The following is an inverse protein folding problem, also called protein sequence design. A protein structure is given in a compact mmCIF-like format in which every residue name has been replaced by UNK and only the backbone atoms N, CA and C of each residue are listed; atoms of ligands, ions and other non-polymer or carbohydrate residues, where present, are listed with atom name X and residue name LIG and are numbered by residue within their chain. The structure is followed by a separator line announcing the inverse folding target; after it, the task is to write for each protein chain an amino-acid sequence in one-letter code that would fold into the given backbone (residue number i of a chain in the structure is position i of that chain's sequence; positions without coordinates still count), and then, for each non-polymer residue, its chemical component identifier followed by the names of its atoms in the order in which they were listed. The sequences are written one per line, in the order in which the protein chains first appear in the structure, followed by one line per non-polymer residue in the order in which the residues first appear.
data_IF_965402272844
#
_entry.id   IF_965402272844
#
_cell.length_a   1.000
_cell.length_b   1.000
_cell.length_c   1.000
_cell.angle_alpha   90.00
_cell.angle_beta   90.00
_cell.angle_gamma   90.00
#
_symmetry.space_group_name_H-M   'P 1'
#
loop_
_entity.id
_entity.type
_entity.pdbx_description
1 polymer ?
#
# COMPACT_ATOMS: atom_id res chain seq x y z
N UNK A 1 15.51 -10.70 59.69
CA UNK A 1 14.47 -12.36 60.52
C UNK A 1 15.11 -12.69 58.90
N UNK A 2 15.82 -13.64 59.13
CA UNK A 2 15.78 -15.09 59.10
C UNK A 2 14.49 -15.53 58.16
N UNK A 3 14.97 -16.02 57.18
CA UNK A 3 15.86 -17.85 56.89
C UNK A 3 14.29 -18.34 56.67
N UNK A 4 14.45 -19.23 55.56
CA UNK A 4 14.73 -20.85 55.25
C UNK A 4 14.08 -20.86 53.44
N UNK A 5 14.67 -21.33 52.62
CA UNK A 5 15.06 -22.43 51.86
C UNK A 5 14.66 -23.75 52.35
N UNK A 6 13.93 -24.29 51.14
CA UNK A 6 14.01 -25.75 51.45
C UNK A 6 13.59 -25.98 49.56
N UNK A 7 15.08 -27.11 49.60
CA UNK A 7 15.36 -27.70 48.61
C UNK A 7 15.27 -29.22 48.60
N UNK A 8 14.27 -29.94 47.76
CA UNK A 8 14.13 -31.39 47.75
C UNK A 8 14.58 -31.98 46.04
N UNK A 9 15.36 -32.49 46.12
CA UNK A 9 15.84 -33.65 45.23
C UNK A 9 14.90 -34.82 45.25
N UNK A 10 14.39 -35.22 44.06
CA UNK A 10 14.64 -36.59 44.15
C UNK A 10 14.88 -37.05 42.71
N UNK A 11 15.86 -38.00 42.68
CA UNK A 11 16.69 -38.92 42.23
C UNK A 11 16.33 -40.51 42.02
N UNK A 12 16.68 -41.49 40.75
CA UNK A 12 16.55 -42.42 39.99
C UNK A 12 14.73 -42.97 39.80
N UNK A 13 14.62 -43.55 39.01
CA UNK A 13 15.81 -44.74 38.54
C UNK A 13 15.90 -45.34 37.01
N UNK A 14 16.44 -46.02 36.26
CA UNK A 14 16.46 -46.82 35.54
C UNK A 14 15.73 -48.37 35.42
N UNK A 15 15.23 -48.62 34.47
CA UNK A 15 15.33 -50.28 34.32
C UNK A 15 15.33 -50.40 32.65
N UNK A 16 16.30 -51.19 32.09
CA UNK A 16 16.23 -51.82 31.02
C UNK A 16 15.85 -52.64 30.97
N UNK A 17 15.23 -53.60 29.62
CA UNK A 17 14.65 -54.86 29.37
C UNK A 17 15.00 -55.11 27.37
N UNK A 18 15.80 -55.17 27.52
CA UNK A 18 16.38 -56.21 26.12
C UNK A 18 15.32 -57.63 25.88
N UNK A 19 14.39 -57.87 24.55
CA UNK A 19 14.46 -59.47 24.90
C UNK A 19 15.12 -59.15 22.91
N UNK A 20 16.04 -60.29 23.00
CA UNK A 20 16.09 -60.70 21.69
C UNK A 20 15.55 -61.68 21.69
N UNK A 21 15.09 -62.19 20.57
CA UNK A 21 14.91 -63.57 19.60
C UNK A 21 14.54 -63.84 18.04
N UNK A 22 16.04 -64.06 17.88
CA UNK A 22 16.20 -64.91 16.54
C UNK A 22 15.42 -66.10 16.35
N UNK A 23 14.78 -66.35 15.12
CA UNK A 23 14.99 -67.49 14.21
C UNK A 23 13.43 -67.24 13.39
N UNK A 24 14.12 -67.47 12.01
CA UNK A 24 14.73 -68.46 10.93
C UNK A 24 13.76 -68.46 10.33
N UNK A 25 14.16 -68.58 8.29
CA UNK A 25 13.60 -69.39 7.41
C UNK A 25 12.98 -68.28 6.27
N UNK A 26 13.34 -68.53 4.95
CA UNK A 26 12.91 -68.19 3.71
C UNK A 26 11.67 -68.80 3.62
N UNK A 27 10.72 -67.77 2.32
CA UNK A 27 11.02 -67.98 1.07
C UNK A 27 10.42 -66.30 0.21
N UNK A 28 10.97 -66.13 -1.02
CA UNK A 28 10.69 -65.67 -2.54
C UNK A 28 9.87 -64.84 -2.08
N UNK A 29 9.75 -63.35 -2.61
CA UNK A 29 9.26 -63.05 -4.06
C UNK A 29 8.13 -61.88 -4.07
N UNK A 30 8.27 -60.89 -3.79
CA UNK A 30 7.83 -59.79 -5.07
C UNK A 30 8.15 -58.85 -4.66
N UNK A 31 8.42 -57.97 -5.81
CA UNK A 31 9.11 -56.73 -6.17
C UNK A 31 7.39 -55.87 -5.71
N UNK A 32 7.44 -55.38 -4.90
CA UNK A 32 6.93 -53.80 -4.94
C UNK A 32 7.69 -53.00 -4.98
N UNK A 33 7.25 -52.17 -6.03
CA UNK A 33 7.90 -51.16 -6.37
C UNK A 33 8.37 -49.93 -5.18
N UNK A 34 8.94 -49.99 -4.90
CA UNK A 34 9.15 -47.88 -4.33
C UNK A 34 8.89 -47.06 -5.06
N UNK A 35 7.48 -47.02 -4.57
CA UNK A 35 7.05 -45.57 -4.46
C UNK A 35 8.21 -44.01 -4.30
N UNK A 36 8.92 -43.88 -4.59
CA UNK A 36 9.49 -42.51 -4.32
C UNK A 36 8.28 -41.99 -3.77
N UNK A 37 8.61 -40.76 -2.82
CA UNK A 37 7.66 -39.85 -2.06
C UNK A 37 7.68 -38.37 -3.67
N UNK A 38 6.66 -38.45 -4.10
CA UNK A 38 6.37 -37.56 -4.74
C UNK A 38 6.88 -36.26 -4.10
N UNK A 39 7.65 -35.40 -4.69
CA UNK A 39 8.31 -34.75 -3.65
C UNK A 39 7.13 -33.36 -4.72
N UNK A 40 6.23 -33.36 -3.27
CA UNK A 40 5.87 -32.28 -2.99
C UNK A 40 5.87 -30.84 -3.54
N UNK A 41 5.64 -30.15 -4.80
CA UNK A 41 6.53 -28.93 -4.88
C UNK A 41 6.64 -27.81 -3.81
N UNK A 42 7.86 -27.37 -3.56
CA UNK A 42 8.32 -26.00 -2.51
C UNK A 42 7.35 -24.96 -2.66
N UNK A 43 6.04 -24.87 -1.23
CA UNK A 43 5.82 -23.27 -1.83
C UNK A 43 6.67 -22.73 -1.88
N UNK A 44 6.45 -21.83 -2.80
CA UNK A 44 7.12 -20.60 -3.30
C UNK A 44 7.14 -19.57 -1.32
N UNK A 45 8.21 -19.10 -1.22
CA UNK A 45 8.49 -18.41 -0.40
C UNK A 45 8.23 -16.77 -0.58
N UNK A 46 7.24 -15.72 -0.24
CA UNK A 46 7.44 -14.57 -0.29
C UNK A 46 7.49 -14.40 1.12
N UNK A 47 8.59 -12.67 0.54
CA UNK A 47 8.19 -11.53 1.92
C UNK A 47 8.38 -10.51 1.52
N UNK A 48 7.51 -9.97 2.27
CA UNK A 48 7.05 -7.84 2.06
C UNK A 48 7.55 -7.29 3.02
N UNK A 49 8.31 -6.26 2.56
CA UNK A 49 8.91 -5.34 3.96
C UNK A 49 8.19 -4.20 3.63
N UNK A 50 7.21 -3.52 4.50
CA UNK A 50 6.50 -2.23 4.49
C UNK A 50 7.73 -1.03 5.43
N UNK A 51 7.36 0.05 4.57
CA UNK A 51 8.58 1.32 5.19
C UNK A 51 6.92 2.00 6.14
N UNK A 52 7.22 0.77 7.21
CA UNK A 52 5.96 1.47 8.18
C UNK A 52 5.49 0.12 8.62
N UNK A 53 3.43 0.26 8.87
CA UNK A 53 3.23 -0.65 9.60
C UNK A 53 1.80 -0.72 9.02
N UNK A 54 0.93 -1.83 9.38
CA UNK A 54 -0.49 -2.27 8.94
C UNK A 54 -1.87 -1.31 9.74
N UNK A 55 -2.36 -1.11 9.25
CA UNK A 55 -3.90 -0.48 9.58
C UNK A 55 -3.72 0.88 9.36
N UNK A 56 -2.96 1.34 8.44
CA UNK A 56 -2.74 2.63 7.90
C UNK A 56 -3.89 3.02 7.41
N UNK A 57 -4.97 2.30 6.80
CA UNK A 57 -5.97 2.35 5.83
C UNK A 57 -5.59 2.96 4.88
N UNK A 58 -4.23 2.51 3.95
CA UNK A 58 -4.15 3.59 2.63
C UNK A 58 -3.00 2.60 1.69
N UNK A 59 -1.52 3.06 2.06
CA UNK A 59 -1.08 2.01 1.00
C UNK A 59 -0.54 1.09 1.57
N UNK A 60 -0.10 0.43 3.12
CA UNK A 60 0.71 -0.45 3.31
C UNK A 60 -0.89 -1.55 3.36
N UNK A 61 -1.94 -1.56 3.98
CA UNK A 61 -2.63 -2.02 3.55
C UNK A 61 -3.11 -2.38 2.46
N UNK A 62 -3.58 -1.51 1.36
CA UNK A 62 -3.11 -1.91 -0.10
C UNK A 62 -2.69 -2.92 -0.33
N UNK A 63 -1.43 -2.72 -0.45
CA UNK A 63 -0.18 -3.71 -0.92
C UNK A 63 -1.03 -5.13 -0.20
N UNK A 64 -1.47 -5.32 1.77
CA UNK A 64 -2.14 -6.43 2.08
C UNK A 64 -2.99 -6.94 1.58
N UNK A 65 -3.97 -5.92 0.85
CA UNK A 65 -5.07 -6.82 0.04
C UNK A 65 -4.70 -7.83 -0.78
N UNK A 66 -3.33 -7.12 -1.43
CA UNK A 66 -3.08 -8.08 -2.78
C UNK A 66 -2.45 -8.99 -2.20
N UNK A 67 -1.57 -9.29 -1.35
CA UNK A 67 -1.54 -10.11 -0.34
C UNK A 67 -2.10 -11.06 -0.22
N UNK A 68 -3.58 -11.07 0.45
CA UNK A 68 -3.93 -11.58 0.88
C UNK A 68 -5.01 -12.08 -0.43
N UNK A 69 -5.38 -11.72 -1.48
CA UNK A 69 -5.66 -12.17 -2.61
C UNK A 69 -5.03 -13.24 -3.62
N UNK A 70 -3.59 -13.08 -3.43
CA UNK A 70 -2.65 -14.10 -3.67
C UNK A 70 -2.67 -15.13 -2.98
N UNK A 71 -2.67 -15.24 -1.52
CA UNK A 71 -2.56 -16.56 -0.69
C UNK A 71 -3.71 -17.30 -1.40
N UNK A 72 -5.38 -16.78 -1.73
CA UNK A 72 -6.55 -17.02 -1.53
C UNK A 72 -6.28 -17.66 -2.96
N UNK A 73 -5.45 -17.84 -4.54
CA UNK A 73 -5.66 -18.56 -5.46
C UNK A 73 -4.18 -19.34 -5.62
N UNK A 74 -3.21 -18.80 -4.85
CA UNK A 74 -1.86 -19.60 -4.99
C UNK A 74 -1.33 -20.31 -3.72
N UNK A 75 -0.87 -21.45 -3.48
CA UNK A 75 0.02 -22.07 -2.75
C UNK A 75 0.92 -21.40 -2.43
N UNK A 76 0.99 -20.20 -1.65
CA UNK A 76 2.46 -19.52 -1.41
C UNK A 76 2.20 -19.45 0.56
N UNK A 77 3.77 -18.97 0.76
CA UNK A 77 3.77 -18.45 1.85
C UNK A 77 4.14 -17.69 2.06
N UNK A 78 3.66 -16.69 2.80
CA UNK A 78 4.00 -14.82 2.75
C UNK A 78 4.41 -14.75 3.95
N UNK A 79 5.73 -13.82 4.42
CA UNK A 79 6.24 -13.19 5.40
C UNK A 79 5.93 -11.63 5.27
N UNK A 80 5.43 -11.22 5.86
CA UNK A 80 5.14 -9.85 6.29
C UNK A 80 5.91 -9.00 7.58
N UNK A 81 6.30 -7.98 6.69
CA UNK A 81 7.23 -7.25 7.76
C UNK A 81 7.60 -6.26 7.83
N UNK A 82 6.80 -5.31 9.33
CA UNK A 82 6.69 -3.93 9.47
C UNK A 82 8.25 -3.16 9.82
N UNK A 83 8.43 -2.11 8.80
CA UNK A 83 9.76 -1.46 9.37
C UNK A 83 9.56 -0.03 10.32
N UNK A 84 9.51 -0.23 11.34
CA UNK A 84 9.00 0.98 11.88
C UNK A 84 9.83 2.20 11.79
N UNK A 85 11.56 1.95 11.58
CA UNK A 85 11.76 2.64 11.69
C UNK A 85 12.93 2.52 10.48
N UNK A 86 13.73 3.80 9.69
CA UNK A 86 14.73 3.22 8.68
C UNK A 86 15.90 2.59 8.80
N UNK A 87 16.18 2.51 10.26
CA UNK A 87 16.99 1.87 10.04
C UNK A 87 16.66 0.20 10.48
N UNK A 88 15.41 -0.45 9.99
CA UNK A 88 15.11 -1.51 10.14
C UNK A 88 14.87 -2.10 8.50
N UNK A 89 14.98 -1.27 7.88
CA UNK A 89 14.66 -1.46 6.25
C UNK A 89 15.59 -2.40 5.66
N UNK A 90 17.00 -2.22 5.88
CA UNK A 90 18.00 -2.94 5.09
C UNK A 90 18.14 -3.99 5.81
N UNK A 91 18.34 -3.98 6.71
CA UNK A 91 18.13 -5.35 7.75
C UNK A 91 16.87 -6.03 7.63
N UNK A 92 15.44 -5.65 7.22
CA UNK A 92 14.97 -6.43 6.92
C UNK A 92 14.71 -7.14 5.88
N UNK A 93 15.26 -6.41 4.93
CA UNK A 93 15.13 -6.73 3.11
C UNK A 93 16.55 -7.70 3.31
N UNK A 94 17.91 -7.32 3.66
CA UNK A 94 19.01 -8.50 3.51
C UNK A 94 18.57 -9.87 4.74
N UNK A 95 17.72 -9.88 5.48
CA UNK A 95 17.49 -11.08 6.18
C UNK A 95 16.39 -12.01 5.37
N UNK A 96 15.80 -10.99 4.76
CA UNK A 96 14.51 -12.18 3.94
C UNK A 96 15.20 -12.77 2.77
N UNK A 97 16.20 -12.02 2.21
CA UNK A 97 17.33 -12.36 1.08
C UNK A 97 18.04 -13.51 1.01
N UNK A 98 18.59 -13.51 2.70
CA UNK A 98 19.56 -14.37 3.20
C UNK A 98 18.80 -15.45 3.29
N UNK A 99 17.34 -15.63 4.15
CA UNK A 99 16.58 -16.95 4.65
C UNK A 99 16.15 -17.69 3.72
N UNK A 100 16.36 -17.41 1.84
CA UNK A 100 16.15 -17.75 1.19
C UNK A 100 14.46 -17.65 0.77
N UNK A 101 13.99 -16.42 1.20
CA UNK A 101 13.00 -16.44 0.26
C UNK A 101 13.43 -16.33 -1.21
N UNK A 102 11.98 -16.61 -2.09
CA UNK A 102 11.84 -16.90 -3.71
C UNK A 102 11.77 -15.58 -4.30
N UNK A 103 11.04 -14.61 -3.08
CA UNK A 103 10.89 -13.33 -3.74
C UNK A 103 10.75 -12.74 -2.66
N UNK A 104 11.23 -11.75 -2.80
CA UNK A 104 11.26 -10.18 -1.38
C UNK A 104 10.73 -8.96 -2.31
N UNK A 105 9.97 -8.43 -1.89
CA UNK A 105 9.07 -7.20 -2.07
C UNK A 105 9.10 -6.38 -1.16
N UNK A 106 9.85 -5.39 -1.67
CA UNK A 106 10.28 -3.61 -0.71
C UNK A 106 9.02 -3.00 -1.32
N UNK A 107 8.23 -2.16 -0.23
CA UNK A 107 6.79 -1.72 -0.68
C UNK A 107 7.18 -0.40 0.02
N UNK A 108 7.09 -0.16 -1.05
CA UNK A 108 7.40 1.45 -1.07
C UNK A 108 9.20 2.23 -2.02
N UNK A 109 8.89 3.39 -2.33
CA UNK A 109 10.28 3.82 -3.23
C UNK A 109 11.06 3.87 -2.34
N UNK A 110 11.08 3.84 -1.03
CA UNK A 110 12.24 4.39 0.03
C UNK A 110 13.43 3.25 0.24
N UNK A 111 12.65 1.80 -0.67
CA UNK A 111 13.88 0.87 -0.65
C UNK A 111 14.33 0.97 -2.02
N UNK A 112 14.75 1.84 -2.50
CA UNK A 112 15.58 1.64 -3.97
C UNK A 112 16.50 1.66 -3.48
N UNK A 113 17.58 2.35 -3.06
CA UNK A 113 19.10 2.37 -2.96
C UNK A 113 19.21 1.35 -2.29
N UNK A 114 18.42 0.46 -1.22
CA UNK A 114 18.90 -0.99 -0.45
C UNK A 114 18.25 -2.06 -1.70
N UNK A 115 17.68 -2.30 -2.58
CA UNK A 115 17.08 -3.28 -3.45
C UNK A 115 18.50 -3.10 -4.50
N UNK A 116 18.43 -1.73 -5.01
CA UNK A 116 19.56 -1.32 -5.94
C UNK A 116 20.84 -2.02 -5.38
N UNK A 117 21.56 -2.24 -4.22
CA UNK A 117 22.66 -2.28 -3.42
C UNK A 117 22.25 -4.09 -3.41
N UNK A 118 21.49 -4.50 -3.17
CA UNK A 118 21.85 -5.92 -2.97
C UNK A 118 21.74 -6.71 -3.45
N UNK A 119 20.72 -6.63 -4.54
CA UNK A 119 19.85 -7.49 -5.39
C UNK A 119 20.87 -7.93 -5.98
N UNK A 120 22.05 -7.76 -6.40
CA UNK A 120 23.27 -8.36 -7.19
C UNK A 120 23.68 -9.25 -6.03
N UNK A 121 23.64 -8.96 -5.15
CA UNK A 121 24.39 -10.18 -4.30
C UNK A 121 23.52 -11.10 -3.77
N UNK A 122 21.91 -11.12 -4.28
CA UNK A 122 21.28 -12.38 -4.22
C UNK A 122 20.83 -12.72 -5.63
N UNK A 123 21.54 -13.34 -6.81
CA UNK A 123 21.09 -13.58 -7.53
C UNK A 123 19.98 -14.49 -8.26
N UNK A 124 19.82 -15.45 -7.46
CA UNK A 124 18.60 -16.47 -7.49
C UNK A 124 17.81 -15.39 -6.72
N UNK A 125 17.69 -14.86 -5.70
CA UNK A 125 15.70 -14.14 -5.53
C UNK A 125 15.94 -13.22 -6.20
N UNK A 126 14.03 -13.23 -6.51
CA UNK A 126 13.43 -12.39 -7.00
C UNK A 126 13.28 -11.33 -6.11
N UNK A 127 13.64 -9.63 -6.57
CA UNK A 127 12.99 -8.98 -6.14
C UNK A 127 12.23 -7.96 -6.60
N UNK A 128 10.99 -7.37 -6.08
CA UNK A 128 10.28 -6.55 -6.85
C UNK A 128 10.19 -5.23 -5.45
N UNK A 129 10.13 -4.18 -6.12
CA UNK A 129 10.07 -2.92 -5.82
C UNK A 129 8.45 -2.33 -6.19
N UNK A 130 7.98 -1.44 -5.29
CA UNK A 130 6.35 -0.68 -5.55
C UNK A 130 7.07 0.84 -5.53
N UNK A 131 6.69 1.44 -6.37
CA UNK A 131 6.35 2.54 -6.44
C UNK A 131 7.83 3.37 -6.95
N UNK A 132 8.83 2.66 -7.69
CA UNK A 132 9.75 3.46 -7.72
C UNK A 132 10.38 2.19 -9.13
N UNK A 133 11.46 2.56 -9.65
CA UNK A 133 12.18 1.85 -11.08
C UNK A 133 13.48 1.71 -9.74
N UNK A 134 13.95 0.01 -10.12
CA UNK A 134 15.57 -0.21 -9.79
C UNK A 134 15.86 -0.89 -11.15
N UNK A 135 16.76 -0.52 -12.04
CA UNK A 135 17.14 -1.46 -12.88
C UNK A 135 18.29 -2.46 -12.72
N UNK A 136 17.75 -3.73 -12.18
CA UNK A 136 18.83 -4.86 -11.85
C UNK A 136 17.84 -6.31 -12.65
N UNK A 137 18.84 -7.20 -13.16
CA UNK A 137 18.44 -8.28 -14.21
C UNK A 137 17.24 -9.03 -13.10
N UNK A 138 17.42 -9.09 -11.62
CA UNK A 138 16.37 -9.86 -10.98
C UNK A 138 15.44 -8.89 -10.09
N UNK A 139 15.14 -7.55 -10.75
CA UNK A 139 14.37 -6.80 -9.81
C UNK A 139 12.99 -6.48 -10.64
N UNK A 140 11.88 -6.89 -10.66
CA UNK A 140 10.60 -6.31 -10.93
C UNK A 140 10.12 -5.04 -10.36
N UNK A 141 9.58 -3.69 -11.25
CA UNK A 141 9.38 -2.95 -10.87
C UNK A 141 7.89 -2.06 -11.02
N UNK A 142 7.20 -1.86 -9.91
CA UNK A 142 5.72 -1.39 -9.84
C UNK A 142 5.47 0.24 -9.94
N UNK A 143 5.58 0.62 -11.12
CA UNK A 143 5.06 2.26 -10.91
C UNK A 143 3.59 2.84 -11.41
N UNK A 144 3.14 3.96 -10.27
CA UNK A 144 2.05 4.63 -10.95
C UNK A 144 2.47 5.93 -11.32
N UNK A 145 1.03 6.14 -12.70
CA UNK A 145 0.81 7.22 -12.62
C UNK A 145 -0.24 8.20 -11.87
N UNK A 146 0.34 8.60 -10.50
CA UNK A 146 -0.06 8.95 -9.79
C UNK A 146 -0.74 10.80 -9.93
N UNK A 147 0.47 11.25 -10.70
CA UNK A 147 -0.01 12.33 -11.61
C UNK A 147 -1.75 12.16 -12.16
N UNK A 148 -1.60 11.37 -12.99
CA UNK A 148 -3.03 11.30 -13.69
C UNK A 148 -4.00 11.15 -12.53
N UNK A 149 -4.21 10.24 -11.58
CA UNK A 149 -5.01 9.83 -10.14
C UNK A 149 -5.17 11.76 -9.51
N UNK A 150 -4.45 12.59 -9.47
CA UNK A 150 -4.02 13.51 -8.21
C UNK A 150 -4.77 14.66 -8.91
N UNK A 151 -4.26 14.63 -10.80
CA UNK A 151 -5.03 15.26 -11.02
C UNK A 151 -7.04 15.49 -11.67
N UNK A 152 -7.17 14.17 -11.82
CA UNK A 152 -8.65 14.27 -11.14
C UNK A 152 -8.92 14.52 -10.12
N UNK A 153 -8.43 14.58 -9.18
CA UNK A 153 -8.54 14.83 -7.40
C UNK A 153 -8.20 16.25 -7.26
N UNK A 154 -7.41 16.83 -7.46
CA UNK A 154 -7.42 18.51 -8.38
C UNK A 154 -8.44 19.26 -8.94
N UNK A 155 -9.00 18.53 -10.03
CA UNK A 155 -10.17 19.30 -10.79
C UNK A 155 -11.24 19.01 -9.95
N UNK A 156 -11.29 17.87 -9.31
CA UNK A 156 -12.64 17.36 -8.46
C UNK A 156 -12.73 18.60 -7.14
N UNK A 157 -11.72 18.89 -6.89
CA UNK A 157 -11.46 19.78 -5.53
C UNK A 157 -11.76 21.31 -6.01
N UNK A 158 -11.09 21.61 -6.92
CA UNK A 158 -11.74 22.44 -7.47
C UNK A 158 -13.07 22.65 -7.97
N UNK A 159 -13.47 21.69 -8.76
CA UNK A 159 -15.16 21.91 -8.82
C UNK A 159 -15.76 22.41 -7.46
N UNK A 160 -15.59 21.23 -6.68
CA UNK A 160 -16.63 21.51 -4.90
C UNK A 160 -16.14 22.78 -4.20
N UNK A 161 -15.55 23.53 -4.75
CA UNK A 161 -14.59 24.42 -3.53
C UNK A 161 -15.75 25.95 -4.36
N UNK A 162 -15.97 25.27 -5.74
CA UNK A 162 -17.27 26.88 -6.26
C UNK A 162 -18.70 26.69 -5.58
N UNK A 163 -19.05 25.76 -5.02
CA UNK A 163 -20.05 25.20 -4.89
C UNK A 163 -20.89 25.57 -3.48
N UNK A 164 -20.83 26.66 -3.44
CA UNK A 164 -21.11 27.92 -1.74
C UNK A 164 -22.60 27.78 -1.66
N UNK A 165 -23.14 26.91 -2.53
CA UNK A 165 -24.71 25.85 -1.92
C UNK A 165 -24.13 25.13 -1.02
N UNK A 166 -23.55 24.27 -1.46
CA UNK A 166 -23.13 23.24 -0.24
C UNK A 166 -22.56 23.55 1.28
N UNK A 167 -23.23 23.11 2.29
CA UNK A 167 -22.86 23.18 3.28
C UNK A 167 -21.29 23.84 4.06
N UNK A 168 -20.58 24.78 4.45
CA UNK A 168 -19.34 25.25 5.15
C UNK A 168 -18.18 25.08 4.03
N UNK A 169 -18.79 25.17 2.55
CA UNK A 169 -17.73 25.52 1.46
C UNK A 169 -18.39 27.58 1.30
N UNK A 170 -16.93 28.19 1.23
CA UNK A 170 -16.88 29.50 0.96
C UNK A 170 -16.34 30.20 -0.17
N UNK A 171 -16.34 31.23 0.04
CA UNK A 171 -16.25 31.94 -1.78
C UNK A 171 -14.85 31.83 -2.20
N UNK A 172 -13.84 31.76 -1.62
CA UNK A 172 -12.56 31.58 -1.65
C UNK A 172 -11.91 31.18 -2.23
N UNK A 173 -11.97 30.28 -3.11
CA UNK A 173 -11.91 29.27 -3.88
C UNK A 173 -10.42 28.59 -3.46
N UNK A 174 -10.23 28.25 -2.17
CA UNK A 174 -9.42 27.78 -1.48
C UNK A 174 -9.34 26.09 -1.24
N UNK A 175 -8.32 25.51 -2.02
CA UNK A 175 -7.89 24.07 -1.81
C UNK A 175 -6.69 23.26 -1.22
N UNK A 176 -6.49 22.31 -0.27
CA UNK A 176 -5.34 21.79 0.21
C UNK A 176 -4.80 20.50 0.38
N UNK A 177 -3.70 20.97 0.56
CA UNK A 177 -2.59 19.58 -0.49
C UNK A 177 -1.67 19.19 1.18
N UNK A 178 -1.90 18.18 1.70
CA UNK A 178 -1.21 17.45 3.06
C UNK A 178 -0.61 16.25 2.73
N UNK A 179 0.87 16.50 1.97
CA UNK A 179 1.62 15.35 1.78
C UNK A 179 2.49 14.41 3.25
N UNK A 180 2.97 13.39 3.34
CA UNK A 180 3.62 12.75 4.46
C UNK A 180 5.38 13.26 4.61
N UNK A 181 5.93 13.31 3.19
CA UNK A 181 7.12 12.81 3.04
C UNK A 181 7.38 14.10 2.10
N UNK A 182 8.16 14.96 1.76
CA UNK A 182 9.01 15.63 0.42
C UNK A 182 9.89 14.65 0.23
N UNK A 183 9.51 13.82 -1.10
CA UNK A 183 10.61 12.69 -1.72
C UNK A 183 9.24 12.92 -3.33
N UNK A 184 10.08 12.20 -4.33
CA UNK A 184 9.82 12.51 -5.90
C UNK A 184 8.53 12.17 -6.02
N UNK A 185 8.04 10.68 -5.62
CA UNK A 185 6.51 10.34 -5.94
C UNK A 185 5.55 10.49 -5.07
N UNK A 186 6.03 11.69 -4.00
CA UNK A 186 4.58 13.14 -3.74
C UNK A 186 4.85 14.22 -4.71
N UNK A 187 5.90 14.43 -5.10
CA UNK A 187 6.01 15.68 -6.22
C UNK A 187 4.77 15.97 -7.18
N UNK A 188 5.15 14.56 -7.50
CA UNK A 188 3.90 13.60 -8.82
C UNK A 188 2.49 13.93 -8.59
N UNK A 189 2.39 13.21 -7.32
CA UNK A 189 0.52 13.49 -7.08
C UNK A 189 0.34 14.98 -6.85
N UNK A 190 1.17 15.92 -5.77
CA UNK A 190 1.29 17.39 -5.67
C UNK A 190 1.28 18.44 -6.93
N UNK A 191 1.86 17.56 -8.42
CA UNK A 191 2.06 18.21 -9.92
C UNK A 191 0.75 18.18 -10.24
N UNK A 192 -0.02 16.93 -10.54
CA UNK A 192 -1.31 16.85 -10.95
C UNK A 192 -2.09 17.38 -9.85
N UNK A 193 -2.31 17.77 -8.97
CA UNK A 193 -3.25 17.66 -8.17
C UNK A 193 -3.21 19.37 -8.68
N UNK A 194 -2.36 20.22 -8.79
CA UNK A 194 -2.20 21.65 -8.60
C UNK A 194 -2.75 21.62 -10.35
N UNK A 195 -2.29 21.13 -11.42
CA UNK A 195 -2.69 20.43 -12.74
C UNK A 195 -4.13 20.64 -13.02
N UNK A 196 -4.67 19.71 -12.18
CA UNK A 196 -6.10 19.64 -12.02
C UNK A 196 -6.81 20.73 -11.70
N UNK A 197 -6.30 21.50 -10.76
CA UNK A 197 -6.99 22.30 -9.59
C UNK A 197 -6.77 23.48 -10.65
N UNK A 198 -5.68 24.11 -11.56
CA UNK A 198 -5.75 25.27 -12.14
C UNK A 198 -6.46 24.55 -14.07
N UNK A 199 -6.57 23.68 -14.46
CA UNK A 199 -7.25 23.09 -15.08
C UNK A 199 -8.87 23.85 -15.50
N UNK A 200 -9.42 23.45 -14.00
CA UNK A 200 -10.74 23.53 -13.56
C UNK A 200 -10.92 25.73 -13.44
N UNK A 201 -10.03 25.97 -13.00
CA UNK A 201 -10.07 26.98 -12.19
C UNK A 201 -8.36 27.57 -12.62
N UNK A 202 -8.26 28.41 -12.75
CA UNK A 202 -6.62 28.99 -12.08
C UNK A 202 -6.47 29.74 -10.79
N UNK A 203 -7.48 30.40 -10.81
CA UNK A 203 -7.52 31.27 -9.64
C UNK A 203 -7.61 30.34 -8.25
N UNK A 204 -7.55 29.12 -8.25
CA UNK A 204 -8.16 28.31 -7.45
C UNK A 204 -7.09 28.42 -6.91
N UNK A 205 -6.61 28.33 -5.31
CA UNK A 205 -5.54 28.43 -4.80
C UNK A 205 -4.95 27.35 -3.70
N UNK A 206 -4.06 26.56 -4.19
CA UNK A 206 -3.78 24.94 -3.23
C UNK A 206 -2.58 25.74 -2.30
N UNK A 207 -2.97 25.38 -0.98
CA UNK A 207 -2.60 25.35 0.09
C UNK A 207 -1.66 24.12 0.55
N UNK A 208 -0.24 24.40 0.68
CA UNK A 208 0.60 22.74 0.61
C UNK A 208 1.12 22.81 2.01
N UNK A 209 1.12 21.64 2.44
CA UNK A 209 2.22 20.88 3.74
C UNK A 209 2.55 19.52 3.87
N UNK A 210 3.54 19.46 4.13
CA UNK A 210 4.03 18.60 4.45
C UNK A 210 4.57 17.73 5.60
N UNK A 211 4.41 16.88 6.36
CA UNK A 211 4.33 16.52 7.78
C UNK A 211 5.26 16.15 8.39
N UNK A 212 6.69 15.64 7.04
CA UNK A 212 8.20 15.09 7.49
C UNK A 212 8.08 13.40 8.08
N UNK A 213 6.51 12.89 7.64
CA UNK A 213 6.70 11.55 8.16
C UNK A 213 5.24 10.75 7.39
N UNK A 214 5.02 9.86 7.49
CA UNK A 214 4.00 8.76 6.92
C UNK A 214 3.08 8.07 8.25
N UNK A 215 3.33 8.55 9.41
CA UNK A 215 3.16 7.57 10.60
C UNK A 215 2.46 8.79 11.98
N UNK A 216 2.47 9.77 11.62
CA UNK A 216 2.02 11.26 12.75
C UNK A 216 0.92 11.74 12.61
N UNK A 217 -0.53 10.85 12.90
CA UNK A 217 -2.03 11.45 12.76
C UNK A 217 -2.62 12.63 13.25
N UNK A 218 -1.68 12.95 14.72
CA UNK A 218 -1.84 14.37 14.97
C UNK A 218 -0.96 15.44 14.22
N UNK A 219 0.17 15.05 13.71
CA UNK A 219 0.32 16.17 12.79
C UNK A 219 -0.35 16.41 11.93
N UNK A 220 -0.68 15.42 10.95
CA UNK A 220 -1.32 15.22 9.76
C UNK A 220 -2.97 16.48 10.21
N UNK A 221 -3.62 16.01 11.31
CA UNK A 221 -4.51 17.00 11.79
C UNK A 221 -4.34 18.26 12.27
N UNK A 222 -3.20 18.64 12.92
CA UNK A 222 -2.66 19.80 12.94
C UNK A 222 -2.47 20.50 11.28
N UNK A 223 -1.87 19.74 10.49
CA UNK A 223 -1.66 20.74 8.90
C UNK A 223 -2.80 20.65 8.52
N UNK A 224 -3.81 20.44 8.50
CA UNK A 224 -5.34 20.37 8.37
C UNK A 224 -5.62 21.16 8.60
N UNK A 225 -6.03 21.10 9.93
CA UNK A 225 -6.86 22.37 10.96
C UNK A 225 -6.12 23.82 10.65
N UNK A 226 -4.82 24.07 10.61
CA UNK A 226 -3.71 25.46 9.48
C UNK A 226 -4.75 25.54 8.45
N UNK A 227 -4.63 24.42 7.94
CA UNK A 227 -4.99 24.73 6.22
C UNK A 227 -6.57 25.45 6.54
N UNK A 228 -7.69 24.50 7.13
CA UNK A 228 -8.53 24.84 6.93
C UNK A 228 -9.07 26.30 7.38
N UNK A 229 -8.17 26.69 8.61
CA UNK A 229 -8.32 27.80 8.92
C UNK A 229 -7.39 29.06 8.31
N UNK A 230 -7.34 28.65 7.23
CA UNK A 230 -6.43 29.53 6.58
C UNK A 230 -7.81 29.83 5.25
N UNK A 231 -8.95 29.19 5.17
CA UNK A 231 -9.77 29.08 3.87
C UNK A 231 -9.57 27.76 2.98
N UNK A 232 -9.23 26.83 3.31
CA UNK A 232 -9.10 25.63 2.43
C UNK A 232 -10.86 25.01 2.99
N UNK A 233 -11.48 24.75 1.85
CA UNK A 233 -12.94 24.08 2.07
C UNK A 233 -12.75 22.49 1.80
N UNK A 234 -11.48 21.90 1.30
CA UNK A 234 -11.45 20.70 0.78
C UNK A 234 -10.13 20.14 1.12
N UNK A 235 -9.47 19.51 1.34
CA UNK A 235 -8.11 19.09 1.66
C UNK A 235 -7.54 17.45 0.80
N UNK A 236 -6.36 17.46 0.11
CA UNK A 236 -6.30 15.73 -0.18
C UNK A 236 -5.18 15.82 0.67
N UNK A 237 -5.50 14.73 1.14
CA UNK A 237 -4.39 13.86 2.16
C UNK A 237 -3.53 12.72 0.95
N UNK A 238 -2.11 12.76 1.20
CA UNK A 238 -0.99 11.86 0.42
C UNK A 238 -0.48 11.66 1.45
N UNK A 239 -0.51 10.46 2.78
CA UNK A 239 0.38 10.94 3.92
C UNK A 239 0.27 9.63 4.32
N UNK A 240 -0.43 8.31 4.05
CA UNK A 240 -0.57 6.89 4.74
C UNK A 240 -0.85 6.86 5.76
N UNK A 241 -0.88 6.73 6.98
CA UNK A 241 -1.41 6.73 8.70
C UNK A 241 -1.33 8.79 8.74
N UNK A 242 -0.33 9.40 8.63
CA UNK A 242 -0.56 10.49 8.91
C UNK A 242 -2.12 10.59 8.39
N UNK A 243 -2.15 10.75 7.01
CA UNK A 243 -3.60 11.25 6.22
C UNK A 243 -4.81 10.73 7.65
N UNK A 244 -4.98 9.93 8.02
CA UNK A 244 -6.03 9.39 9.08
C UNK A 244 -6.08 10.76 10.08
N UNK A 245 -5.07 11.58 10.24
CA UNK A 245 -5.77 12.72 10.77
C UNK A 245 -6.01 13.91 10.23
N UNK A 246 -5.77 13.78 9.01
CA UNK A 246 -6.35 14.94 7.89
C UNK A 246 -7.80 14.51 7.81
N UNK A 247 -8.22 13.44 7.42
CA UNK A 247 -9.66 13.04 7.50
C UNK A 247 -10.60 13.31 8.60
N UNK A 248 -9.68 12.86 9.75
CA UNK A 248 -10.01 13.00 11.16
C UNK A 248 -10.80 14.89 10.96
N UNK A 249 -9.69 15.98 10.69
CA UNK A 249 -9.34 17.29 10.86
C UNK A 249 -10.57 18.06 10.13
N UNK A 250 -11.07 17.16 9.09
CA UNK A 250 -12.58 17.54 8.21
C UNK A 250 -13.32 17.42 8.46
N UNK A 251 -13.73 16.11 9.13
CA UNK A 251 -15.05 16.24 9.98
C UNK A 251 -15.31 16.61 11.07
N UNK A 252 -14.02 17.21 11.93
CA UNK A 252 -14.27 17.48 13.27
C UNK A 252 -14.58 19.33 12.87
N UNK A 253 -13.89 19.77 11.78
CA UNK A 253 -14.34 21.16 11.03
C UNK A 253 -15.02 21.26 10.30
N UNK A 254 -15.93 20.58 10.40
CA UNK A 254 -17.27 20.68 9.42
C UNK A 254 -16.74 21.04 7.87
N UNK A 255 -15.37 20.12 7.69
CA UNK A 255 -15.11 20.89 5.81
C UNK A 255 -14.97 19.27 5.09
N UNK A 256 -14.09 19.54 4.14
CA UNK A 256 -13.85 18.11 3.38
C UNK A 256 -12.89 17.81 3.48
N UNK A 257 -12.87 16.50 2.10
CA UNK A 257 -11.52 15.83 2.44
C UNK A 257 -11.29 14.82 0.84
N UNK A 258 -10.08 14.61 0.34
CA UNK A 258 -10.03 13.74 -0.55
C UNK A 258 -9.16 12.36 -0.12
N UNK A 259 -9.60 11.46 -0.05
CA UNK A 259 -9.14 10.51 0.15
C UNK A 259 -7.84 9.52 -0.77
N UNK A 260 -7.11 8.82 -0.54
CA UNK A 260 -5.74 8.29 -1.01
C UNK A 260 -5.80 6.64 -0.85
N UNK A 261 -5.14 6.00 -1.91
CA UNK A 261 -4.86 4.80 -2.04
C UNK A 261 -6.12 4.13 -2.13
N UNK A 262 -6.71 3.52 -1.00
CA UNK A 262 -7.69 2.85 -0.72
C UNK A 262 -9.09 3.72 -0.95
N UNK A 263 -10.70 3.02 -1.35
CA UNK A 263 -11.47 3.74 -0.68
C UNK A 263 -11.66 4.29 0.88
N UNK A 264 -11.53 5.20 0.92
CA UNK A 264 -11.48 5.90 2.32
C UNK A 264 -12.93 6.94 2.29
N UNK A 265 -13.54 6.81 1.62
CA UNK A 265 -15.05 7.48 1.40
C UNK A 265 -16.16 6.98 3.31
N UNK A 266 -16.01 5.73 2.85
CA UNK A 266 -16.81 5.35 4.06
C UNK A 266 -16.21 5.88 5.83
N UNK A 267 -15.41 5.98 5.72
CA UNK A 267 -14.61 6.06 7.02
C UNK A 267 -14.94 7.58 7.48
N UNK A 268 -15.13 8.73 6.90
CA UNK A 268 -16.62 9.57 7.17
C UNK A 268 -17.16 10.32 6.57
N UNK A 269 -18.53 9.24 6.32
CA UNK A 269 -19.51 9.46 5.20
C UNK A 269 -20.17 11.19 5.55
N UNK A 270 -20.11 12.34 4.30
CA UNK A 270 -20.38 13.08 4.30
C UNK A 270 -19.35 14.15 4.24
N UNK A 271 -17.85 14.06 4.10
CA UNK A 271 -16.84 14.65 4.89
C UNK A 271 -15.93 14.19 4.06
N UNK A 272 -15.49 12.85 2.86
CA UNK A 272 -14.74 12.73 2.43
C UNK A 272 -15.52 12.46 0.96
N UNK A 273 -14.81 13.58 -0.18
CA UNK A 273 -15.75 13.71 -1.49
C UNK A 273 -15.99 12.27 -2.39
N UNK A 274 -14.33 12.26 -2.49
CA UNK A 274 -14.04 10.96 -3.32
C UNK A 274 -12.15 10.53 -2.73
N UNK A 275 -12.19 9.27 -2.93
CA UNK A 275 -10.88 8.61 -2.69
C UNK A 275 -10.20 8.62 -3.84
N UNK A 276 -8.74 9.39 -4.10
CA UNK A 276 -7.80 8.70 -5.36
C UNK A 276 -7.06 7.42 -5.14
N UNK A 277 -7.71 6.73 -5.78
CA UNK A 277 -7.37 5.09 -5.91
C UNK A 277 -5.97 4.79 -6.35
N UNK A 278 -4.98 4.39 -5.73
CA UNK A 278 -3.96 3.38 -6.12
C UNK A 278 -3.72 2.18 -5.81
N UNK A 279 -3.65 1.57 -7.08
CA UNK A 279 -4.28 0.30 -6.78
C UNK A 279 -2.57 -0.61 -6.75
N UNK A 280 -2.03 -0.41 -5.38
CA UNK A 280 -1.01 -1.19 -4.71
C UNK A 280 -1.44 -2.37 -4.84
N UNK A 281 -2.73 -2.71 -4.60
CA UNK A 281 -3.04 -4.07 -4.10
C UNK A 281 -3.04 -5.12 -5.50
N UNK A 282 -3.46 -4.45 -6.75
CA UNK A 282 -3.52 -4.84 -8.04
C UNK A 282 -2.12 -5.05 -8.51
N UNK A 283 -0.23 -4.03 -8.03
CA UNK A 283 0.61 -3.88 -8.57
C UNK A 283 0.98 -5.15 -7.46
N UNK A 284 1.20 -5.18 -6.48
CA UNK A 284 1.23 -5.97 -5.29
C UNK A 284 0.94 -8.05 -6.02
N UNK A 285 -0.30 -7.90 -6.14
CA UNK A 285 -0.91 -8.76 -6.62
C UNK A 285 -0.10 -9.67 -8.04
N UNK A 286 -0.30 -8.71 -8.65
CA UNK A 286 0.61 -9.22 -10.12
C UNK A 286 2.16 -9.70 -10.03
N UNK A 287 3.04 -8.64 -9.04
CA UNK A 287 3.87 -9.12 -8.89
C UNK A 287 4.36 -11.12 -8.33
N UNK A 288 3.22 -11.01 -7.24
CA UNK A 288 3.03 -12.21 -6.85
C UNK A 288 2.64 -13.66 -7.85
N UNK A 289 1.57 -13.50 -8.56
CA UNK A 289 1.24 -14.04 -9.33
C UNK A 289 2.08 -14.12 -10.53
N UNK A 290 3.18 -13.22 -11.06
CA UNK A 290 4.20 -13.39 -11.91
C UNK A 290 4.91 -14.56 -11.28
N UNK A 291 5.30 -14.23 -9.89
CA UNK A 291 6.15 -15.44 -9.71
C UNK A 291 5.90 -16.92 -9.40
N UNK A 292 4.60 -16.49 -8.84
CA UNK A 292 3.45 -17.82 -8.96
C UNK A 292 3.60 -19.13 -10.12
N UNK A 293 3.35 -17.89 -11.10
CA UNK A 293 2.94 -18.69 -12.40
C UNK A 293 4.49 -19.30 -13.21
N UNK A 294 5.66 -18.67 -12.41
CA UNK A 294 6.75 -19.11 -12.99
C UNK A 294 7.07 -17.94 -14.45
N UNK A 295 6.23 -16.93 -14.64
CA UNK A 295 6.26 -15.89 -15.75
C UNK A 295 7.48 -14.68 -14.90
N UNK A 296 7.47 -14.25 -13.90
CA UNK A 296 8.40 -13.52 -13.13
C UNK A 296 9.60 -12.88 -13.83
N UNK A 297 9.86 -11.70 -14.37
CA UNK A 297 10.93 -10.98 -15.33
C UNK A 297 11.87 -10.35 -14.71
N UNK A 298 12.93 -10.26 -14.45
CA UNK A 298 13.62 -8.94 -13.93
C UNK A 298 13.74 -8.42 -14.96
N UNK A 299 13.82 -6.88 -14.23
CA UNK A 299 14.21 -5.59 -15.52
C UNK A 299 12.79 -4.98 -15.95
N UNK A 300 11.61 -5.76 -15.49
CA UNK A 300 10.37 -5.55 -16.35
C UNK A 300 9.68 -4.07 -15.16
N UNK A 301 9.20 -3.13 -15.77
CA UNK A 301 8.32 -2.31 -15.26
C UNK A 301 6.69 -2.79 -15.49
N UNK A 302 6.01 -2.80 -14.50
CA UNK A 302 4.66 -2.63 -15.05
C UNK A 302 4.23 -1.73 -13.91
N UNK A 303 3.49 -1.08 -15.15
CA UNK A 303 3.21 0.57 -15.50
C UNK A 303 1.76 0.61 -14.86
N UNK A 304 1.12 1.20 -13.91
CA UNK A 304 -0.18 0.98 -13.06
C UNK A 304 -0.75 2.63 -13.95
N UNK A 305 -1.92 2.97 -14.40
CA UNK A 305 -2.33 4.41 -14.89
C UNK A 305 -3.76 4.34 -15.12
N UNK A 306 -4.18 5.36 -15.00
CA UNK A 306 -5.88 5.52 -15.44
C UNK A 306 -5.92 5.09 -16.62
N UNK A 307 -5.61 4.62 -17.47
CA UNK A 307 -6.45 3.69 -19.22
C UNK A 307 -6.49 2.07 -18.24
N UNK A 308 -5.69 1.43 -17.27
CA UNK A 308 -5.54 0.13 -17.34
C UNK A 308 -6.26 0.10 -15.73
N UNK A 309 -7.00 1.01 -15.08
CA UNK A 309 -7.65 0.75 -14.14
C UNK A 309 -6.69 1.06 -12.70
N UNK A 310 -5.38 0.89 -13.14
CA UNK A 310 -4.51 0.82 -11.62
C UNK A 310 -4.36 2.48 -10.95
N UNK A 311 -4.52 3.19 -11.56
CA UNK A 311 -5.39 4.52 -10.64
C UNK A 311 -6.72 5.05 -11.18
N UNK A 312 -7.52 5.98 -10.56
CA UNK A 312 -8.51 6.45 -10.61
C UNK A 312 -9.22 7.00 -9.40
N UNK A 313 -10.45 7.58 -9.67
CA UNK A 313 -11.28 7.94 -7.94
C UNK A 313 -12.60 7.07 -7.92
N UNK A 314 -12.72 7.24 -6.72
CA UNK A 314 -14.27 6.55 -6.37
C UNK A 314 -15.29 7.39 -6.70
N UNK A 315 -16.38 6.51 -6.48
CA UNK A 315 -17.76 7.20 -7.65
C UNK A 315 -18.58 8.50 -7.06
N UNK A 316 -17.96 8.71 -5.75
CA UNK A 316 -18.30 9.91 -5.08
C UNK A 316 -20.13 9.17 -4.48
N UNK A 317 -20.26 7.77 -4.26
CA UNK A 317 -21.67 7.57 -4.25
C UNK A 317 -21.97 7.96 -2.52
N UNK A 318 -20.33 7.79 -1.77
CA UNK A 318 -21.24 8.20 -0.13
C UNK A 318 -21.05 9.23 -0.49
N UNK A 319 -20.35 10.21 -0.42
CA UNK A 319 -20.82 11.79 -0.46
C UNK A 319 -22.52 12.04 -1.08
N UNK A 320 -22.31 11.39 -2.38
CA UNK A 320 -24.13 11.65 -3.23
C UNK A 320 -24.62 11.26 -1.88
N UNK A 321 -25.08 10.06 -1.02
CA UNK A 321 -25.75 9.91 -0.20
C UNK A 321 -25.93 10.30 0.79
N UNK A 322 -25.33 11.22 1.65
CA UNK A 322 -24.99 12.12 2.23
C UNK A 322 -25.65 13.21 2.68
N UNK A 323 -25.11 14.38 0.99
CA UNK A 323 -25.15 15.27 0.67
C UNK A 323 -27.03 15.29 -0.01
N UNK A 324 -27.68 14.11 -0.44
CA UNK A 324 -28.61 14.13 -1.13
C UNK A 324 -28.90 15.12 -2.32
N UNK A 325 -29.91 15.62 -2.34
CA UNK A 325 -30.32 16.25 -4.03
C UNK A 325 -29.49 18.14 -3.58
N UNK A 326 -28.59 18.04 -2.83
CA UNK A 326 -27.79 19.10 -2.71
C UNK A 326 -26.20 18.62 -3.27
N UNK A 327 -26.23 17.20 -3.49
CA UNK A 327 -24.46 16.76 -4.31
C UNK A 327 -25.07 17.39 -5.55
N UNK A 328 -23.56 17.63 -5.99
CA UNK A 328 -23.36 18.64 -7.18
C UNK A 328 -22.91 17.53 -8.22
N UNK A 329 -23.58 17.01 -9.19
CA UNK A 329 -23.83 15.91 -9.89
C UNK A 329 -23.01 16.30 -11.51
N UNK A 330 -22.92 17.77 -11.65
CA UNK A 330 -21.66 17.97 -12.72
C UNK A 330 -20.41 17.98 -12.48
N UNK A 331 -20.11 17.66 -11.21
CA UNK A 331 -18.93 17.10 -10.66
C UNK A 331 -18.55 16.12 -11.37
N UNK A 332 -19.06 14.62 -10.70
CA UNK A 332 -19.40 14.06 -11.19
C UNK A 332 -19.30 13.51 -12.42
N UNK A 333 -19.86 14.25 -13.24
CA UNK A 333 -19.86 14.27 -14.98
C UNK A 333 -18.84 15.04 -15.70
N UNK A 334 -17.80 16.21 -14.93
CA UNK A 334 -16.87 16.40 -15.64
C UNK A 334 -15.72 15.55 -15.40
N UNK A 335 -15.99 15.05 -13.89
CA UNK A 335 -14.80 14.33 -13.38
C UNK A 335 -14.41 12.92 -14.60
N UNK A 336 -15.38 12.35 -15.44
CA UNK A 336 -15.81 11.32 -16.35
C UNK A 336 -15.14 11.57 -17.46
N UNK A 337 -15.68 12.99 -17.89
CA UNK A 337 -15.24 13.42 -19.03
C UNK A 337 -13.60 13.59 -19.08
N UNK A 338 -12.97 14.30 -18.00
CA UNK A 338 -11.48 14.17 -17.82
C UNK A 338 -10.62 13.26 -17.57
N UNK A 339 -11.69 11.65 -17.13
CA UNK A 339 -11.16 10.71 -17.35
C UNK A 339 -11.11 9.83 -18.43
N UNK A 340 -11.68 10.08 -19.55
CA UNK A 340 -11.65 9.38 -20.76
C UNK A 340 -10.99 10.13 -21.75
N UNK A 341 -10.54 11.71 -21.24
CA UNK A 341 -9.05 12.88 -22.01
C UNK A 341 -8.08 12.15 -21.48
N UNK A 342 -7.56 11.54 -20.31
CA UNK A 342 -6.41 11.37 -19.72
C UNK A 342 -6.53 9.79 -20.43
N UNK A 343 -7.63 8.60 -20.51
CA UNK A 343 -7.30 7.20 -21.50
C UNK A 343 -7.30 7.39 -22.53
N UNK A 344 -8.04 8.76 -23.63
CA UNK A 344 -7.28 9.03 -24.70
C UNK A 344 -6.16 9.45 -25.10
N UNK A 345 -5.38 9.85 -24.20
CA UNK A 345 -4.45 10.88 -24.25
C UNK A 345 -4.06 12.62 -24.49
N UNK A 346 -5.39 12.63 -24.68
CA UNK A 346 -5.80 14.37 -24.96
C UNK A 346 -5.13 15.24 -23.65
N UNK A 347 -5.34 14.49 -22.28
CA UNK A 347 -4.66 15.09 -21.24
C UNK A 347 -3.45 14.21 -20.89
N UNK A 348 -2.08 14.68 -20.83
CA UNK A 348 -1.06 14.15 -20.19
C UNK A 348 -0.57 14.62 -19.19
#
# INVERSE_FOLDING_TARGET
MKVKSFMRVFTMLLLFLMVISCSGDKKDGDQTAGGTPEGGKKKLRIAIVHAGFLGDKSFNDSANEGIKKAMAEYDIEVKTLESKVPSDWETNVVSMASEGYDLVIGNSSQFQDIIKKHAPEFPNVKFAIIDTVVDEPNVMSVVFAQNEGSFLAGAAAALFTQKTDVLNVNAEKIIGWVGGMDIPVLQDFLTGYKQGAAYIDPDTKVLVSFAGTFNDPLKGKELALAQYSQGADIIMNVASNTGNGVLEAAKDSQKYAVGVDINQDDIYPGFILTSMLKRVDVGTYEVIKSAAEDKFKGGEILKMNVANGGIGLTDMSVMKQALGDKFPEDILTKINELTEKIKSEEIK
#
